data_IF_813488656487
#
_entry.id   IF_813488656487
#
_cell.length_a   1.000
_cell.length_b   1.000
_cell.length_c   1.000
_cell.angle_alpha   90.00
_cell.angle_beta   90.00
_cell.angle_gamma   90.00
#
_symmetry.space_group_name_H-M   'P 1'
#
loop_
_entity.id
_entity.type
_entity.pdbx_description
1 polymer ?
#
# COMPACT_ATOMS: atom_id res chain seq x y z
N UNK A 1 -7.78 2.48 10.21
CA UNK A 1 -7.41 1.50 9.10
C UNK A 1 -6.37 0.63 9.47
N UNK A 2 -6.24 -1.05 9.15
CA UNK A 2 -5.30 -1.88 9.68
C UNK A 2 -5.27 -2.20 8.28
N UNK A 3 -3.23 -2.76 8.04
CA UNK A 3 -3.20 -3.13 7.17
C UNK A 3 -2.55 -4.57 7.79
N UNK A 4 -2.76 -5.54 7.09
CA UNK A 4 -2.31 -7.10 7.81
C UNK A 4 -1.57 -7.39 7.33
N UNK A 5 -1.62 -7.50 5.55
CA UNK A 5 -0.47 -8.58 4.88
C UNK A 5 -1.04 -8.25 3.39
N UNK A 6 0.32 -8.68 2.90
CA UNK A 6 0.17 -8.61 1.17
C UNK A 6 0.30 -10.15 1.16
N UNK A 7 -0.47 -10.36 -0.63
CA UNK A 7 -0.27 -11.50 -0.81
C UNK A 7 0.49 -11.43 -2.18
N UNK A 8 1.64 -12.61 -2.85
CA UNK A 8 2.16 -12.47 -4.10
C UNK A 8 2.58 -11.82 -4.71
N UNK A 9 3.13 -10.69 -4.29
CA UNK A 9 3.53 -9.27 -4.82
C UNK A 9 4.85 -9.12 -5.39
N UNK A 10 4.72 -8.48 -6.88
CA UNK A 10 5.52 -8.69 -8.05
C UNK A 10 7.59 -8.66 -7.34
N UNK A 11 7.76 -9.42 -8.18
CA UNK A 11 9.42 -9.22 -7.85
C UNK A 11 9.66 -8.03 -7.47
N UNK A 12 10.95 -7.86 -7.42
CA UNK A 12 12.11 -6.71 -7.70
C UNK A 12 12.76 -6.94 -8.79
N UNK A 13 12.94 -5.75 -9.60
CA UNK A 13 14.09 -6.36 -11.00
C UNK A 13 15.65 -5.28 -10.61
N UNK A 14 15.66 -4.80 -9.22
CA UNK A 14 16.63 -4.33 -9.03
C UNK A 14 17.42 -4.82 -7.64
N UNK A 15 16.68 -5.91 -7.08
CA UNK A 15 17.12 -6.78 -5.98
C UNK A 15 17.91 -7.62 -6.16
N UNK A 16 18.93 -7.56 -5.43
CA UNK A 16 20.20 -8.50 -6.18
C UNK A 16 19.91 -10.32 -5.58
N UNK A 17 18.95 -10.24 -4.49
CA UNK A 17 18.53 -11.82 -4.22
C UNK A 17 17.06 -11.79 -5.34
N UNK A 18 16.13 -12.51 -5.52
CA UNK A 18 15.27 -12.46 -6.34
C UNK A 18 13.79 -12.59 -4.86
N UNK A 19 14.19 -11.90 -4.19
CA UNK A 19 13.48 -11.64 -3.17
C UNK A 19 13.29 -10.25 -2.57
N UNK A 20 12.26 -9.51 -2.69
CA UNK A 20 11.73 -8.21 -2.45
C UNK A 20 11.97 -7.73 -0.34
N UNK A 21 12.27 -7.23 -0.43
CA UNK A 21 12.36 -6.29 1.36
C UNK A 21 11.18 -5.44 0.86
N UNK A 22 9.59 -5.63 0.88
CA UNK A 22 8.79 -5.29 0.85
C UNK A 22 7.84 -4.09 2.45
N UNK A 23 7.57 -2.54 1.78
CA UNK A 23 7.11 -1.94 2.49
C UNK A 23 5.70 -1.51 1.56
N UNK A 24 5.02 -0.99 2.39
CA UNK A 24 3.50 0.03 2.39
C UNK A 24 3.62 1.14 2.68
N UNK A 25 2.95 1.75 1.94
CA UNK A 25 2.95 3.46 1.79
C UNK A 25 1.58 3.65 1.36
N UNK A 26 0.91 4.50 2.29
CA UNK A 26 -0.36 5.21 2.42
C UNK A 26 -0.53 6.67 2.49
N UNK A 27 -1.04 6.75 1.63
CA UNK A 27 -1.40 8.14 1.21
C UNK A 27 -2.75 8.84 1.23
N UNK A 28 -2.98 9.65 1.73
CA UNK A 28 -3.80 10.42 1.50
C UNK A 28 -3.66 11.92 -0.13
N UNK A 29 -4.35 12.14 -0.52
CA UNK A 29 -4.47 12.81 -1.46
C UNK A 29 -5.58 13.99 -1.78
N UNK A 30 -5.77 15.42 -1.56
CA UNK A 30 -6.89 16.02 -1.57
C UNK A 30 -6.37 17.43 -1.02
N UNK A 31 -7.53 17.55 -0.37
CA UNK A 31 -6.98 19.12 0.40
C UNK A 31 -5.65 19.33 0.91
N UNK A 32 -4.76 20.73 0.81
CA UNK A 32 -3.65 20.77 1.52
C UNK A 32 -3.61 20.03 2.89
N UNK A 33 -4.73 20.12 4.04
CA UNK A 33 -5.06 20.16 5.11
C UNK A 33 -5.23 18.45 5.31
N UNK A 34 -5.18 17.72 4.34
CA UNK A 34 -5.76 16.44 4.33
C UNK A 34 -4.45 15.46 4.18
N UNK A 35 -3.95 16.17 2.87
CA UNK A 35 -2.23 15.36 2.59
C UNK A 35 -1.78 14.85 3.77
N UNK A 36 -1.57 13.70 3.53
CA UNK A 36 -0.82 12.49 4.46
C UNK A 36 -0.14 11.45 4.07
N UNK A 37 1.46 11.26 4.31
CA UNK A 37 1.95 9.95 3.78
C UNK A 37 2.57 9.18 5.09
N UNK A 38 2.33 8.02 5.50
CA UNK A 38 2.59 7.07 6.29
C UNK A 38 3.01 5.62 5.57
N UNK A 39 3.59 5.21 6.33
CA UNK A 39 4.43 3.86 5.57
C UNK A 39 4.85 3.07 6.74
N UNK A 40 4.65 1.64 6.42
CA UNK A 40 4.51 0.55 7.26
C UNK A 40 6.07 0.22 7.44
N UNK A 41 6.61 -0.33 8.62
CA UNK A 41 8.04 -1.43 8.34
C UNK A 41 8.69 -2.20 7.41
N UNK A 42 9.57 -2.47 7.27
CA UNK A 42 9.73 -3.10 6.33
C UNK A 42 10.15 -4.51 6.48
N UNK A 43 9.68 -5.46 5.55
CA UNK A 43 9.35 -6.81 5.94
C UNK A 43 10.73 -7.80 4.97
N UNK A 44 11.48 -8.23 5.56
CA UNK A 44 12.79 -8.55 4.48
C UNK A 44 12.30 -10.02 4.36
N UNK A 45 12.93 -9.84 3.02
CA UNK A 45 13.19 -10.96 2.02
C UNK A 45 11.84 -12.30 1.71
N UNK A 46 10.50 -11.35 1.96
CA UNK A 46 9.71 -11.77 2.33
C UNK A 46 8.52 -11.49 0.95
N UNK A 47 8.18 -11.29 -0.17
CA UNK A 47 7.31 -10.90 -0.96
C UNK A 47 6.33 -11.35 -1.43
N UNK A 48 6.26 -12.42 -0.95
CA UNK A 48 5.44 -14.18 -1.13
C UNK A 48 3.98 -13.71 -0.68
N UNK A 49 4.18 -13.50 0.92
CA UNK A 49 3.15 -13.33 1.83
C UNK A 49 3.17 -12.64 3.34
N UNK A 50 3.98 -11.53 2.98
CA UNK A 50 4.57 -10.57 3.85
C UNK A 50 3.37 -9.82 4.90
N UNK A 51 3.67 -9.72 6.18
CA UNK A 51 2.82 -9.51 7.32
C UNK A 51 3.26 -8.28 8.13
N UNK A 52 2.58 -7.41 7.93
CA UNK A 52 3.03 -6.31 9.13
C UNK A 52 2.07 -5.87 10.01
N UNK A 53 0.49 -6.09 10.26
CA UNK A 53 -0.57 -5.88 10.89
C UNK A 53 -0.42 -4.64 11.57
N UNK A 54 0.23 -3.75 11.27
CA UNK A 54 0.05 -1.94 11.27
C UNK A 54 -1.65 -1.30 11.31
N UNK A 55 -1.29 -0.55 12.32
CA UNK A 55 -2.19 0.08 12.39
C UNK A 55 -2.16 1.84 11.79
N UNK A 56 -3.21 2.43 11.18
CA UNK A 56 -2.78 3.31 10.14
C UNK A 56 -4.54 4.37 10.52
N UNK A 57 -4.14 5.86 10.95
CA UNK A 57 -5.32 6.72 10.90
C UNK A 57 -4.65 7.58 10.66
N UNK A 58 -5.87 8.23 10.26
CA UNK A 58 -5.51 9.66 9.41
C UNK A 58 -7.13 10.43 9.52
N UNK A 59 -6.78 11.54 9.73
CA UNK A 59 -7.99 13.21 10.60
C UNK A 59 -8.33 13.76 9.24
N UNK A 60 -9.19 13.89 8.16
CA UNK A 60 -9.55 14.08 7.03
C UNK A 60 -10.55 14.73 7.02
N UNK A 61 -10.87 15.88 6.70
CA UNK A 61 -11.48 17.13 7.12
C UNK A 61 -12.34 17.19 5.75
N UNK A 62 -11.85 17.57 4.38
CA UNK A 62 -12.88 17.27 3.03
C UNK A 62 -13.06 16.08 2.23
N UNK A 63 -13.70 14.74 3.02
CA UNK A 63 -13.29 13.53 2.64
C UNK A 63 -13.73 13.07 0.94
N UNK A 64 -15.01 14.06 0.67
CA UNK A 64 -15.52 14.39 -0.66
C UNK A 64 -14.40 14.24 -1.92
N UNK A 65 -13.39 14.93 -1.66
CA UNK A 65 -12.42 15.77 -2.29
C UNK A 65 -11.09 14.48 -2.07
N UNK A 66 -10.92 13.55 -0.80
CA UNK A 66 -10.11 12.63 -0.45
C UNK A 66 -9.75 11.26 -1.37
N UNK A 67 -9.03 10.98 -1.94
CA UNK A 67 -8.05 9.98 -2.26
C UNK A 67 -7.44 9.40 -1.43
N UNK A 68 -7.60 7.76 -1.10
CA UNK A 68 -6.63 6.91 -0.90
C UNK A 68 -5.49 6.35 -1.66
N UNK A 69 -3.76 6.41 -1.56
CA UNK A 69 -3.36 5.78 -2.64
C UNK A 69 -2.46 4.47 -1.57
N UNK A 70 -2.29 3.35 -2.02
CA UNK A 70 -1.75 2.47 -1.35
C UNK A 70 -0.77 2.15 -2.76
N UNK A 71 0.54 1.63 -1.78
CA UNK A 71 1.66 2.09 -2.73
C UNK A 71 2.73 1.24 -2.20
N UNK A 72 2.81 -0.06 -2.62
CA UNK A 72 3.96 -1.10 -2.24
C UNK A 72 5.28 -0.82 -3.08
N UNK A 73 6.62 -1.07 -2.42
CA UNK A 73 7.76 -0.45 -2.81
C UNK A 73 8.47 -1.48 -2.34
N UNK A 74 9.57 -2.47 -2.54
CA UNK A 74 10.88 -2.73 -2.69
C UNK A 74 12.08 -1.98 -1.69
N UNK A 75 12.60 -2.13 -0.60
CA UNK A 75 13.54 -1.05 0.25
C UNK A 75 14.71 -1.96 -0.57
N UNK A 76 15.25 -1.10 -1.56
CA UNK A 76 16.67 -1.67 -2.45
C UNK A 76 17.78 -0.85 -0.93
N UNK A 77 17.82 0.61 -0.70
CA UNK A 77 18.93 0.56 0.21
C UNK A 77 17.88 1.67 1.12
N UNK A 78 18.30 2.02 2.05
CA UNK A 78 18.38 3.49 3.14
C UNK A 78 17.32 4.68 2.09
N UNK A 79 18.16 4.86 0.65
CA UNK A 79 17.90 6.05 0.37
C UNK A 79 16.87 5.71 -1.39
N UNK A 80 17.22 4.43 -1.47
CA UNK A 80 15.99 4.07 -2.51
C UNK A 80 15.36 2.78 -2.15
N UNK A 81 13.83 3.01 -3.00
CA UNK A 81 12.80 2.07 -3.22
C UNK A 81 12.40 1.83 -4.14
N UNK A 82 12.11 0.69 -4.80
CA UNK A 82 12.13 0.18 -6.08
C UNK A 82 10.12 0.08 -6.14
N UNK A 83 8.92 1.08 -6.84
CA UNK A 83 7.93 0.57 -6.63
C UNK A 83 7.61 -0.66 -7.74
N UNK A 84 7.12 -1.82 -7.00
CA UNK A 84 6.28 -2.72 -7.32
C UNK A 84 4.83 -2.55 -7.65
N UNK A 85 3.92 -1.88 -6.67
CA UNK A 85 2.88 -1.76 -7.82
C UNK A 85 1.39 -0.77 -6.23
N UNK A 86 0.42 -0.46 -6.96
CA UNK A 86 -0.21 0.48 -6.38
C UNK A 86 -2.16 0.39 -6.43
N UNK A 87 -2.41 0.73 -5.23
CA UNK A 87 -3.94 0.86 -6.33
C UNK A 87 -4.45 2.64 -5.56
N UNK A 88 -5.43 2.98 -5.73
CA UNK A 88 -5.69 4.03 -5.86
C UNK A 88 -7.30 4.23 -6.29
N UNK A 89 -7.99 5.35 -5.23
CA UNK A 89 -9.39 5.19 -4.89
C UNK A 89 -10.21 6.21 -3.99
N UNK A 90 -11.02 7.10 -4.59
CA UNK A 90 -11.61 7.92 -3.51
C UNK A 90 -11.89 6.98 -2.49
N UNK A 91 -11.92 8.02 -1.50
CA UNK A 91 -12.05 7.49 0.27
C UNK A 91 -13.12 6.88 0.37
N UNK A 92 -14.51 7.83 -0.03
CA UNK A 92 -15.53 7.31 0.14
C UNK A 92 -16.13 5.99 -0.86
N UNK A 93 -15.61 5.91 -1.26
CA UNK A 93 -15.36 4.11 -2.19
C UNK A 93 -15.06 3.15 -1.05
N UNK A 94 -14.31 3.56 -0.39
CA UNK A 94 -13.56 2.68 0.84
C UNK A 94 -14.88 1.62 1.57
N UNK A 95 -14.94 0.41 1.13
CA UNK A 95 -15.95 -0.49 2.01
C UNK A 95 -15.34 -0.91 3.44
N UNK A 96 -16.02 -0.36 4.70
CA UNK A 96 -15.53 -1.07 5.92
C UNK A 96 -15.65 -2.38 5.49
N UNK A 97 -14.63 -2.95 6.70
CA UNK A 97 -14.44 -4.58 7.17
C UNK A 97 -13.34 -5.00 6.65
N UNK A 98 -13.50 -6.67 6.03
CA UNK A 98 -12.29 -6.74 6.02
C UNK A 98 -12.20 -6.81 3.94
N UNK A 99 -10.71 -6.63 3.63
CA UNK A 99 -10.74 -5.82 2.25
C UNK A 99 -9.64 -6.80 1.37
N UNK A 100 -10.00 -6.95 0.51
CA UNK A 100 -8.37 -7.01 -0.57
C UNK A 100 -8.08 -6.14 -1.61
N UNK A 101 -7.37 -5.47 -1.39
CA UNK A 101 -7.40 -4.52 -2.21
C UNK A 101 -5.68 -4.72 -3.44
N UNK A 102 -6.39 -5.22 -4.77
CA UNK A 102 -5.71 -5.37 -5.64
C UNK A 102 -4.87 -4.43 -5.80
N UNK A 103 -3.33 -4.68 -7.00
CA UNK A 103 -2.13 -4.42 -7.06
C UNK A 103 -2.67 -3.75 -8.64
N UNK A 104 -1.85 -2.55 -9.23
CA UNK A 104 -1.53 -2.44 -10.41
C UNK A 104 -0.29 -2.31 -10.64
N UNK A 105 0.19 -2.29 -11.74
CA UNK A 105 1.69 -2.06 -12.24
C UNK A 105 1.75 -0.09 -12.51
N UNK A 106 2.44 0.35 -12.90
CA UNK A 106 3.12 2.08 -13.11
C UNK A 106 2.41 1.95 -14.19
N UNK A 107 1.73 1.17 -15.55
CA UNK A 107 0.65 1.50 -16.54
C UNK A 107 -0.35 1.42 -16.59
N UNK A 108 -0.74 1.14 -14.97
CA UNK A 108 -2.36 0.39 -15.17
C UNK A 108 -2.46 -1.15 -15.17
N UNK A 109 -1.38 -2.07 -15.29
CA UNK A 109 -1.77 -3.50 -16.12
C UNK A 109 -2.09 -3.88 -14.43
N UNK A 110 -3.23 -5.26 -13.95
CA UNK A 110 -3.35 -5.72 -13.61
C UNK A 110 -2.55 -6.75 -13.40
N UNK A 111 -1.95 -6.89 -11.55
CA UNK A 111 -0.82 -7.05 -11.27
C UNK A 111 -1.42 -8.99 -10.61
N UNK A 112 -2.26 -9.34 -11.41
CA UNK A 112 -3.06 -10.55 -10.73
C UNK A 112 -2.08 -11.71 -10.55
N UNK A 113 -2.75 -12.71 -9.09
CA UNK A 113 -3.39 -11.84 -8.16
C UNK A 113 -2.66 -11.14 -6.76
N UNK A 114 -1.45 -10.19 -7.03
CA UNK A 114 -1.18 -9.46 -6.38
C UNK A 114 -1.95 -8.41 -5.23
N UNK A 115 -2.24 -8.71 -4.04
CA UNK A 115 -3.38 -8.06 -3.37
C UNK A 115 -2.36 -7.26 -2.03
N UNK A 116 -3.37 -6.38 -1.29
CA UNK A 116 -3.05 -6.21 0.31
C UNK A 116 -4.45 -6.54 0.96
N UNK A 117 -4.18 -7.32 1.90
CA UNK A 117 -5.40 -8.03 3.04
C UNK A 117 -5.00 -6.41 3.96
N UNK A 118 -6.98 -6.06 4.40
CA UNK A 118 -6.77 -4.80 4.99
C UNK A 118 -7.88 -4.93 5.73
N UNK A 119 -7.86 -4.51 7.27
CA UNK A 119 -9.10 -4.03 7.79
C UNK A 119 -9.56 -2.79 7.84
N UNK A 120 -10.44 -1.95 7.77
CA UNK A 120 -11.55 -0.60 6.68
C UNK A 120 -12.39 -0.48 7.93
N UNK A 121 -12.28 0.53 8.96
CA UNK A 121 -13.05 1.22 9.38
C UNK A 121 -12.77 2.80 9.93
N UNK A 122 -14.24 3.86 9.68
CA UNK A 122 -14.16 5.23 10.03
C UNK A 122 -15.65 4.90 10.85
N UNK A 123 -15.67 6.49 11.38
CA UNK A 123 -16.68 7.17 11.73
C UNK A 123 -17.07 8.35 11.16
#
# INVERSE_FOLDING_TARGET
MQLISGYQLPPSNLSRTNKADPLVQIEIHGVPEDQVKQQTCVIKSNALCPRWNETFTFNIQVPELALVRFSVEDQISLAANEFLGQYTLPLLCMNKGYRHVPLFSKLGDRLDPASLFVYIWYY
#
